data_IF_272124735150
#
_entry.id   IF_272124735150
#
_cell.length_a   1.000
_cell.length_b   1.000
_cell.length_c   1.000
_cell.angle_alpha   90.00
_cell.angle_beta   90.00
_cell.angle_gamma   90.00
#
_symmetry.space_group_name_H-M   'P 1'
#
loop_
_entity.id
_entity.type
_entity.pdbx_description
1 polymer ?
#
# COMPACT_ATOMS: atom_id res chain seq x y z
N UNK A 1 4.38 -15.06 -58.70
CA UNK A 1 3.05 -14.52 -57.58
C UNK A 1 3.03 -15.72 -56.67
N UNK A 2 2.24 -15.12 -55.51
CA UNK A 2 1.93 -15.81 -54.29
C UNK A 2 2.21 -17.56 -54.37
N UNK A 3 2.17 -18.01 -53.10
CA UNK A 3 1.75 -19.03 -52.11
C UNK A 3 2.45 -18.85 -51.39
N UNK A 4 1.86 -19.11 -49.70
CA UNK A 4 2.50 -19.26 -48.18
C UNK A 4 2.29 -20.85 -48.14
N UNK A 5 3.24 -21.21 -47.10
CA UNK A 5 2.90 -22.14 -46.21
C UNK A 5 3.24 -21.58 -44.86
N UNK A 6 2.49 -21.55 -44.02
CA UNK A 6 2.78 -21.20 -41.92
C UNK A 6 2.75 -23.00 -41.58
N UNK A 7 4.03 -23.13 -41.83
CA UNK A 7 4.24 -24.40 -40.92
C UNK A 7 4.59 -23.93 -39.26
N UNK A 8 3.32 -24.75 -38.78
CA UNK A 8 3.30 -24.73 -37.33
C UNK A 8 4.18 -25.43 -36.41
N UNK A 9 5.63 -25.23 -36.00
CA UNK A 9 6.41 -25.84 -35.16
C UNK A 9 5.81 -26.14 -33.62
N UNK A 10 5.26 -27.59 -33.40
CA UNK A 10 4.63 -27.93 -32.12
C UNK A 10 6.62 -27.80 -31.52
N UNK A 11 7.08 -26.90 -31.01
CA UNK A 11 8.09 -27.60 -30.27
C UNK A 11 7.69 -27.78 -28.48
N UNK A 12 7.83 -29.08 -27.80
CA UNK A 12 7.96 -29.65 -26.94
C UNK A 12 8.31 -28.46 -25.80
N UNK A 13 7.43 -28.72 -24.59
CA UNK A 13 8.36 -28.03 -22.86
C UNK A 13 9.35 -28.06 -22.88
N UNK A 14 10.11 -27.20 -23.04
CA UNK A 14 11.37 -27.07 -21.85
C UNK A 14 11.64 -25.31 -22.46
N UNK A 15 10.73 -24.74 -21.60
CA UNK A 15 10.86 -23.03 -22.25
C UNK A 15 12.29 -22.65 -21.53
N UNK A 16 13.40 -22.77 -21.95
CA UNK A 16 14.72 -21.96 -21.26
C UNK A 16 14.23 -20.55 -21.78
N UNK A 17 14.03 -19.99 -20.94
CA UNK A 17 14.08 -18.61 -21.00
C UNK A 17 15.41 -18.09 -21.61
N UNK A 18 15.01 -17.44 -22.57
CA UNK A 18 16.59 -16.58 -23.10
C UNK A 18 17.31 -15.65 -22.56
N UNK A 19 18.75 -16.10 -22.68
CA UNK A 19 19.83 -15.54 -21.35
C UNK A 19 19.73 -14.19 -20.90
N UNK A 20 19.30 -13.26 -22.34
CA UNK A 20 18.96 -11.73 -22.49
C UNK A 20 17.34 -11.22 -21.77
N UNK A 21 17.22 -12.17 -21.10
CA UNK A 21 15.44 -11.95 -20.05
C UNK A 21 16.53 -11.83 -18.59
N UNK A 22 17.57 -12.54 -18.48
CA UNK A 22 18.22 -13.22 -17.45
C UNK A 22 19.54 -11.64 -16.58
N UNK A 23 19.92 -10.88 -17.62
CA UNK A 23 21.05 -10.48 -17.58
C UNK A 23 20.70 -8.86 -17.13
N UNK A 24 19.86 -9.13 -15.55
CA UNK A 24 19.87 -7.99 -14.99
C UNK A 24 21.12 -7.27 -14.50
N UNK A 25 21.00 -5.68 -15.07
CA UNK A 25 22.19 -5.01 -14.97
C UNK A 25 22.89 -4.88 -13.59
N UNK A 26 24.23 -5.43 -13.50
CA UNK A 26 24.80 -5.57 -12.08
C UNK A 26 24.75 -4.87 -11.12
N UNK A 27 24.08 -3.68 -11.66
CA UNK A 27 24.02 -2.47 -10.90
C UNK A 27 22.91 -2.35 -9.77
N UNK A 28 21.33 -3.09 -10.79
CA UNK A 28 20.50 -3.58 -9.91
C UNK A 28 20.30 -4.64 -9.19
N UNK A 29 21.42 -5.81 -8.89
CA UNK A 29 21.80 -6.70 -8.61
C UNK A 29 22.39 -6.14 -6.68
N UNK A 30 23.16 -5.01 -7.15
CA UNK A 30 24.04 -4.34 -6.13
C UNK A 30 23.11 -3.40 -5.58
N UNK A 31 21.87 -3.12 -5.88
CA UNK A 31 20.67 -2.74 -5.05
C UNK A 31 19.79 -3.32 -4.81
N UNK A 32 19.79 -4.66 -4.90
CA UNK A 32 18.73 -5.35 -4.54
C UNK A 32 19.68 -5.94 -3.04
N UNK A 33 21.01 -6.49 -3.18
CA UNK A 33 21.70 -6.87 -2.21
C UNK A 33 22.08 -5.92 -1.04
N UNK A 34 22.09 -4.39 -1.42
CA UNK A 34 22.45 -3.42 -0.23
C UNK A 34 23.84 -3.75 -0.65
N UNK A 35 24.45 -3.33 -1.27
CA UNK A 35 25.63 -3.20 -2.03
C UNK A 35 26.07 -1.87 -2.27
N UNK A 36 26.02 -0.96 -1.22
CA UNK A 36 26.54 0.44 -1.26
C UNK A 36 27.62 0.94 -2.24
N UNK A 37 28.88 0.44 -2.16
CA UNK A 37 29.91 0.55 -2.54
C UNK A 37 30.53 0.08 -4.46
N UNK A 38 29.39 -0.95 -4.44
CA UNK A 38 29.57 -1.08 -5.83
C UNK A 38 28.62 0.33 -6.63
N UNK A 39 27.49 0.59 -5.52
CA UNK A 39 26.65 1.36 -6.29
C UNK A 39 27.59 2.69 -6.08
N UNK A 40 28.01 3.11 -5.13
CA UNK A 40 29.14 4.59 -5.24
C UNK A 40 29.77 4.47 -6.37
N UNK A 41 30.82 3.34 -6.64
CA UNK A 41 31.47 3.35 -7.64
C UNK A 41 31.43 3.53 -8.66
N UNK A 42 29.82 2.68 -9.12
CA UNK A 42 29.56 3.09 -10.65
C UNK A 42 28.69 4.34 -10.88
N UNK A 43 27.83 4.78 -9.77
CA UNK A 43 28.18 6.02 -10.02
C UNK A 43 28.65 7.47 -10.15
N UNK A 44 29.95 6.99 -9.63
CA UNK A 44 30.67 7.77 -9.58
C UNK A 44 31.87 7.85 -11.49
N UNK A 45 31.31 6.55 -11.34
CA UNK A 45 31.99 6.35 -12.89
C UNK A 45 31.52 7.19 -14.46
N UNK A 46 29.62 7.29 -13.63
CA UNK A 46 28.87 7.23 -14.68
C UNK A 46 27.50 8.14 -13.93
N UNK A 47 26.94 9.17 -13.84
CA UNK A 47 26.51 9.87 -13.13
C UNK A 47 24.87 9.13 -13.34
N UNK A 48 24.97 9.00 -14.60
CA UNK A 48 23.34 8.70 -15.11
C UNK A 48 23.50 7.32 -14.62
N UNK A 49 23.83 6.37 -14.07
CA UNK A 49 23.72 5.57 -13.31
C UNK A 49 22.70 5.67 -12.31
N UNK A 50 22.63 6.69 -11.88
CA UNK A 50 21.81 6.92 -10.33
C UNK A 50 20.39 6.94 -11.07
N UNK A 51 20.01 7.27 -12.24
CA UNK A 51 19.03 7.10 -12.91
C UNK A 51 18.60 5.65 -13.26
N UNK A 52 19.26 5.10 -13.59
CA UNK A 52 19.03 3.09 -14.23
C UNK A 52 17.72 3.42 -14.21
N UNK A 53 16.88 2.45 -15.10
CA UNK A 53 16.31 1.54 -15.14
C UNK A 53 16.43 0.31 -15.48
N UNK A 54 15.63 -0.49 -14.63
CA UNK A 54 15.47 -2.15 -15.25
C UNK A 54 15.12 -2.00 -16.75
N UNK A 55 15.11 -3.23 -17.13
CA UNK A 55 14.40 -2.66 -18.69
C UNK A 55 12.44 -3.07 -18.76
N UNK A 56 12.16 -2.89 -17.60
CA UNK A 56 10.54 -2.58 -17.37
C UNK A 56 10.34 -1.06 -16.85
N UNK A 57 10.94 -0.48 -17.05
CA UNK A 57 11.59 0.72 -16.74
C UNK A 57 11.77 1.06 -15.00
N UNK A 58 11.23 0.02 -14.16
CA UNK A 58 11.47 0.06 -12.76
C UNK A 58 12.56 1.17 -12.31
N UNK A 59 12.83 2.49 -11.36
CA UNK A 59 13.94 2.83 -11.13
C UNK A 59 14.67 1.68 -10.78
N UNK A 60 16.36 2.47 -10.46
CA UNK A 60 17.41 1.75 -9.74
C UNK A 60 17.05 1.79 -8.09
N UNK A 61 16.69 2.54 -7.83
CA UNK A 61 16.22 3.15 -6.40
C UNK A 61 15.37 2.40 -5.58
N UNK A 62 14.46 2.36 -5.96
CA UNK A 62 13.15 1.21 -5.89
C UNK A 62 13.44 -0.39 -5.38
N UNK A 63 14.59 -0.79 -6.06
CA UNK A 63 15.00 -2.19 -5.95
C UNK A 63 16.08 -2.09 -4.17
N UNK A 64 16.52 -0.87 -3.92
CA UNK A 64 17.11 -0.58 -2.79
C UNK A 64 16.07 -0.65 -1.96
N UNK A 65 15.33 0.50 -2.04
CA UNK A 65 13.77 0.52 -1.18
C UNK A 65 12.71 -0.59 -0.85
N UNK A 66 12.71 -1.40 -1.85
CA UNK A 66 11.83 -2.62 -0.77
C UNK A 66 12.92 -3.46 -0.38
N UNK A 67 13.81 -3.85 -0.68
CA UNK A 67 14.95 -4.48 0.31
C UNK A 67 15.31 -3.71 1.72
N UNK A 68 14.52 -2.72 1.54
CA UNK A 68 15.05 -1.93 3.34
C UNK A 68 16.24 -1.38 2.99
N UNK A 69 16.86 -0.89 2.11
CA UNK A 69 18.55 -0.59 2.01
C UNK A 69 18.48 0.91 1.94
N UNK A 70 18.46 1.52 3.12
CA UNK A 70 17.94 2.96 3.35
C UNK A 70 19.35 4.04 2.85
N UNK A 71 20.78 3.12 3.33
CA UNK A 71 21.90 3.80 2.90
C UNK A 71 21.73 4.00 1.74
N UNK A 72 21.35 2.58 0.74
CA UNK A 72 21.29 2.65 -0.86
C UNK A 72 20.58 4.17 -1.45
N UNK A 73 19.65 3.74 -1.07
CA UNK A 73 18.77 4.79 -0.93
C UNK A 73 18.87 6.48 -0.29
N UNK A 74 19.47 6.65 0.35
CA UNK A 74 19.74 7.75 1.05
C UNK A 74 21.04 8.64 -0.04
N UNK A 75 21.71 8.06 -0.12
CA UNK A 75 22.91 7.64 -1.40
C UNK A 75 22.45 8.29 -2.93
N UNK A 76 21.66 7.42 -3.85
CA UNK A 76 20.97 7.67 -4.89
C UNK A 76 20.18 8.93 -4.54
N UNK A 77 19.77 8.99 -3.57
CA UNK A 77 18.99 10.41 -3.62
C UNK A 77 19.52 12.23 -3.35
N UNK A 78 21.02 11.99 -2.72
CA UNK A 78 21.87 12.95 -2.76
C UNK A 78 21.99 13.09 -3.57
N UNK A 79 22.24 12.32 -4.70
CA UNK A 79 22.67 12.34 -6.19
C UNK A 79 21.81 12.98 -7.19
N UNK A 80 20.77 13.27 -6.63
CA UNK A 80 19.51 14.03 -7.10
C UNK A 80 18.66 13.28 -7.62
N UNK A 81 18.43 11.92 -7.79
CA UNK A 81 17.43 11.10 -8.17
C UNK A 81 16.18 11.85 -7.18
N UNK A 82 15.39 11.05 -8.56
CA UNK A 82 13.31 12.29 -8.01
C UNK A 82 13.63 11.21 -7.01
N UNK A 83 13.06 11.42 -5.72
CA UNK A 83 12.24 10.69 -4.69
C UNK A 83 11.05 10.75 -4.49
N UNK A 84 10.24 11.18 -5.92
CA UNK A 84 8.84 11.09 -6.58
C UNK A 84 8.98 10.26 -7.41
N UNK A 85 9.58 9.39 -8.09
CA UNK A 85 10.02 8.23 -8.77
C UNK A 85 8.91 7.85 -8.76
N UNK A 86 8.41 6.85 -9.90
CA UNK A 86 7.38 5.99 -10.01
C UNK A 86 8.09 4.38 -10.41
N UNK A 87 7.50 3.24 -9.77
CA UNK A 87 7.85 2.27 -10.15
C UNK A 87 6.49 2.17 -10.97
N UNK A 88 6.18 1.03 -11.47
CA UNK A 88 5.05 0.54 -12.63
C UNK A 88 4.01 1.49 -12.11
N UNK A 89 3.82 1.12 -10.38
CA UNK A 89 2.76 1.47 -10.02
C UNK A 89 2.55 2.63 -8.94
N UNK A 90 3.11 2.52 -8.12
CA UNK A 90 3.75 3.08 -6.70
C UNK A 90 4.88 4.05 -6.25
N UNK A 91 4.72 5.37 -5.75
CA UNK A 91 5.97 6.27 -5.59
C UNK A 91 6.50 5.71 -3.87
N UNK A 92 8.09 5.49 -4.09
CA UNK A 92 8.80 5.14 -2.88
C UNK A 92 8.06 5.24 -1.60
N UNK A 93 7.73 6.38 -1.44
CA UNK A 93 6.76 6.66 0.36
C UNK A 93 5.36 5.76 0.69
N UNK A 94 4.73 4.80 -0.53
CA UNK A 94 3.69 3.80 0.13
C UNK A 94 4.88 2.89 0.31
N UNK A 95 5.69 2.06 -0.56
CA UNK A 95 6.30 1.20 -0.15
C UNK A 95 7.18 1.72 1.45
N UNK A 96 7.61 2.60 1.60
CA UNK A 96 8.37 3.11 2.81
C UNK A 96 6.80 2.52 4.02
N UNK A 97 5.69 3.57 3.61
CA UNK A 97 4.44 3.40 4.62
C UNK A 97 4.09 1.61 4.89
N UNK A 98 4.28 0.68 3.28
CA UNK A 98 3.69 -1.05 3.55
C UNK A 98 4.52 -1.39 4.32
N UNK A 99 5.70 -1.08 3.93
CA UNK A 99 6.69 -1.51 4.68
C UNK A 99 7.41 -1.72 6.53
N UNK A 100 6.09 -0.72 7.02
CA UNK A 100 5.92 0.17 8.22
C UNK A 100 7.41 0.45 8.73
N UNK A 101 7.89 0.85 7.83
CA UNK A 101 9.33 1.75 8.12
C UNK A 101 9.50 2.86 8.30
N UNK A 102 9.09 3.43 9.62
CA UNK A 102 9.13 4.65 10.08
C UNK A 102 10.57 5.61 9.30
N UNK A 103 11.38 4.91 9.97
CA UNK A 103 12.90 6.03 9.65
C UNK A 103 13.18 5.94 8.01
N UNK A 104 12.52 5.25 7.06
CA UNK A 104 12.55 5.23 5.88
C UNK A 104 10.91 6.20 5.38
N UNK A 105 9.99 6.43 5.72
CA UNK A 105 9.15 7.29 5.67
C UNK A 105 10.02 8.64 5.94
N UNK A 106 10.26 8.91 7.10
CA UNK A 106 11.03 10.31 7.82
C UNK A 106 12.05 10.86 6.72
N UNK A 107 12.86 9.67 6.38
CA UNK A 107 13.61 10.19 5.47
C UNK A 107 13.36 10.44 3.95
N UNK A 108 12.19 9.72 3.01
CA UNK A 108 11.78 10.28 1.76
C UNK A 108 11.00 11.57 2.25
N UNK A 109 10.19 12.13 3.17
CA UNK A 109 9.51 13.21 3.43
C UNK A 109 10.53 14.47 3.51
N UNK A 110 11.41 14.13 4.23
CA UNK A 110 12.84 15.04 4.60
C UNK A 110 13.36 15.37 3.35
N UNK A 111 13.48 14.34 2.27
CA UNK A 111 14.29 14.73 0.82
C UNK A 111 12.54 15.01 -0.02
N UNK A 112 11.75 15.52 0.02
CA UNK A 112 10.61 16.49 -0.51
C UNK A 112 9.90 15.19 -1.07
N UNK A 113 9.51 13.91 -0.94
CA UNK A 113 8.88 13.29 -0.96
C UNK A 113 7.10 13.75 -0.52
N UNK A 114 6.08 14.00 -2.00
CA UNK A 114 4.99 14.47 -1.84
C UNK A 114 4.03 13.25 -1.26
N UNK A 115 3.51 13.68 0.09
CA UNK A 115 2.71 12.99 0.67
C UNK A 115 1.68 12.52 0.23
N UNK A 116 0.94 13.26 -0.53
CA UNK A 116 -0.33 13.16 -1.29
C UNK A 116 -0.06 12.61 -2.80
N UNK A 117 0.80 12.14 -2.97
CA UNK A 117 0.95 11.72 -4.37
C UNK A 117 0.56 10.36 -4.50
N UNK A 118 -0.48 10.19 -5.41
CA UNK A 118 -1.31 8.62 -5.28
C UNK A 118 -0.49 7.51 -5.99
N UNK A 119 -0.99 6.55 -6.42
CA UNK A 119 -0.20 5.43 -7.17
C UNK A 119 -1.26 5.87 -8.36
N UNK A 120 -0.14 5.38 -9.57
CA UNK A 120 -0.21 5.65 -10.98
C UNK A 120 -1.55 5.28 -11.27
N UNK A 121 -2.06 4.45 -10.41
CA UNK A 121 -3.41 4.00 -11.51
C UNK A 121 -5.05 5.46 -10.29
N UNK A 122 -4.04 6.41 -9.66
CA UNK A 122 -4.83 7.17 -8.54
C UNK A 122 -5.97 6.53 -7.43
N UNK A 123 -5.26 5.03 -7.31
CA UNK A 123 -6.64 4.38 -6.72
C UNK A 123 -5.96 4.57 -4.83
N UNK A 124 -5.10 5.18 -4.55
CA UNK A 124 -4.56 5.21 -3.16
C UNK A 124 -3.27 6.36 -3.07
N UNK A 125 -3.36 6.89 -1.79
CA UNK A 125 -2.60 7.70 -1.13
C UNK A 125 -1.64 6.99 -0.09
N UNK A 126 -0.60 7.35 0.10
CA UNK A 126 0.12 7.38 1.49
C UNK A 126 -0.41 6.93 2.23
N UNK A 127 -1.60 8.00 2.79
CA UNK A 127 -2.29 7.44 4.24
C UNK A 127 -3.44 6.35 4.14
N UNK A 128 -3.26 5.25 2.79
CA UNK A 128 -4.42 4.60 2.86
C UNK A 128 -3.91 3.30 3.50
N UNK A 129 -2.03 3.47 3.00
CA UNK A 129 -1.73 1.99 3.89
C UNK A 129 -1.21 2.56 5.37
N UNK A 130 -1.07 3.12 5.92
CA UNK A 130 -0.96 3.50 7.30
C UNK A 130 -1.95 2.31 8.01
N UNK A 131 -3.10 2.19 7.74
CA UNK A 131 -4.17 0.99 8.22
C UNK A 131 -3.72 -0.19 7.91
N UNK A 132 -2.71 -0.59 6.76
CA UNK A 132 -2.06 -2.17 6.91
C UNK A 132 -0.94 -1.77 7.79
N UNK A 133 -0.08 -0.77 7.89
CA UNK A 133 0.74 -0.75 8.73
C UNK A 133 -0.09 -0.59 10.12
N UNK A 134 1.01 -1.48 11.37
CA UNK A 134 0.67 -1.45 12.82
C UNK A 134 1.29 -0.36 13.60
N UNK A 135 1.50 0.43 12.84
CA UNK A 135 2.63 1.97 13.68
C UNK A 135 1.89 3.19 13.47
N UNK A 136 1.03 3.39 14.36
CA UNK A 136 0.42 4.64 14.26
C UNK A 136 1.05 6.02 14.40
N UNK A 137 2.51 5.78 14.69
CA UNK A 137 3.66 6.84 14.10
C UNK A 137 3.26 7.50 12.92
N UNK A 138 3.57 6.98 12.07
CA UNK A 138 3.42 6.78 10.33
C UNK A 138 2.05 7.78 9.84
N UNK A 139 1.33 6.85 10.42
CA UNK A 139 -0.24 8.10 10.20
C UNK A 139 0.05 9.14 11.31
N UNK A 140 0.48 9.75 12.21
CA UNK A 140 0.41 10.64 13.08
C UNK A 140 1.67 12.23 11.71
N UNK A 141 3.31 11.27 11.34
CA UNK A 141 3.86 12.21 10.23
C UNK A 141 3.28 12.12 9.28
N UNK A 142 2.70 11.53 8.38
CA UNK A 142 1.78 11.97 7.39
C UNK A 142 0.58 13.13 7.50
N UNK A 143 0.00 12.80 8.46
CA UNK A 143 -1.17 14.07 9.16
C UNK A 143 -0.48 15.24 9.50
N UNK A 144 0.32 15.20 9.98
CA UNK A 144 1.13 16.51 9.99
C UNK A 144 1.72 17.20 8.97
N UNK A 145 2.26 16.25 8.07
CA UNK A 145 2.84 16.96 6.40
C UNK A 145 1.21 16.87 5.55
N UNK A 146 0.20 16.98 6.18
CA UNK A 146 -0.68 17.32 5.04
C UNK A 146 -1.87 16.59 4.47
N UNK A 147 -1.47 15.19 4.92
CA UNK A 147 -2.12 13.73 4.72
C UNK A 147 -3.73 14.04 5.05
N UNK A 148 -4.45 13.97 3.86
CA UNK A 148 -6.41 14.26 4.37
C UNK A 148 -6.60 12.34 4.99
N UNK A 149 -7.24 12.58 6.00
CA UNK A 149 -8.03 11.27 6.96
C UNK A 149 -8.75 10.84 6.42
N UNK A 150 -9.31 12.16 5.33
CA UNK A 150 -10.48 11.50 4.44
C UNK A 150 -10.55 11.58 3.14
N UNK A 151 -9.02 11.42 2.50
CA UNK A 151 -9.05 11.15 1.02
C UNK A 151 -9.78 9.59 0.98
N UNK A 152 -10.31 9.89 -0.45
CA UNK A 152 -11.35 8.75 -1.10
C UNK A 152 -10.28 7.71 -1.90
N UNK A 153 -10.33 6.42 -2.29
CA UNK A 153 -9.58 6.06 -3.13
C UNK A 153 -10.91 6.04 -4.63
N UNK A 154 -10.43 5.72 -5.74
CA UNK A 154 -11.14 5.52 -7.19
C UNK A 154 -12.49 4.63 -6.49
N UNK A 155 -12.28 3.94 -5.38
CA UNK A 155 -13.49 2.62 -5.13
C UNK A 155 -14.26 3.84 -3.96
N UNK A 156 -14.45 4.88 -4.09
CA UNK A 156 -14.29 6.09 -2.14
C UNK A 156 -13.87 5.48 -1.04
N UNK A 157 -13.19 4.62 -1.05
CA UNK A 157 -12.17 4.24 0.23
C UNK A 157 -11.38 5.10 0.96
N UNK A 158 -12.13 5.52 1.99
CA UNK A 158 -11.08 6.14 3.39
C UNK A 158 -10.07 5.55 3.67
N UNK A 159 -8.57 5.88 4.37
CA UNK A 159 -7.95 4.87 5.15
C UNK A 159 -8.53 4.10 6.22
N UNK A 160 -9.68 4.55 6.69
CA UNK A 160 -10.41 3.74 8.08
C UNK A 160 -10.55 2.29 7.64
N UNK A 161 -11.22 2.43 5.80
CA UNK A 161 -11.89 1.34 5.71
C UNK A 161 -11.31 0.13 5.92
N UNK A 162 -9.98 0.32 5.44
CA UNK A 162 -8.74 -1.04 5.56
C UNK A 162 -7.78 -0.46 6.86
N UNK A 163 -8.47 -0.74 7.96
CA UNK A 163 -7.38 -0.52 9.71
C UNK A 163 -8.42 -1.91 9.79
N UNK A 164 -6.93 -2.79 10.28
CA UNK A 164 -6.51 -3.65 11.05
C UNK A 164 -5.86 -3.20 12.42
N UNK A 165 -5.71 -2.17 12.84
CA UNK A 165 -4.72 -1.77 13.85
C UNK A 165 -5.67 -0.65 14.80
N UNK A 166 -6.22 -0.80 15.66
CA UNK A 166 -7.15 0.54 17.18
C UNK A 166 -6.44 1.68 17.31
N UNK A 167 -4.62 1.30 17.18
CA UNK A 167 -3.85 2.44 17.44
C UNK A 167 -4.06 3.02 16.31
N UNK A 168 -4.00 2.99 14.97
CA UNK A 168 -3.90 3.79 14.03
C UNK A 168 -5.74 3.77 13.52
N UNK A 169 -6.62 3.00 13.73
CA UNK A 169 -7.88 3.67 13.61
C UNK A 169 -8.36 4.96 15.13
N UNK A 170 -7.60 5.18 15.85
CA UNK A 170 -7.80 6.12 16.50
C UNK A 170 -7.05 7.25 16.53
N UNK A 171 -5.78 7.17 15.88
CA UNK A 171 -5.00 8.52 15.47
C UNK A 171 -6.05 8.95 14.53
N UNK A 172 -6.74 8.27 13.28
CA UNK A 172 -7.57 8.87 12.25
C UNK A 172 -8.79 9.03 12.33
N UNK A 173 -9.20 8.82 13.61
CA UNK A 173 -10.66 9.26 14.12
C UNK A 173 -10.49 10.06 14.60
N UNK A 174 -9.25 10.26 15.77
CA UNK A 174 -9.04 12.30 16.31
C UNK A 174 -8.61 13.10 15.23
N UNK A 175 -8.38 12.77 14.35
CA UNK A 175 -8.21 13.63 13.48
C UNK A 175 -8.85 14.35 11.98
N UNK A 176 -10.30 13.35 12.75
CA UNK A 176 -11.40 13.87 11.68
C UNK A 176 -12.31 12.81 10.94
N UNK A 177 -11.17 11.68 10.78
CA UNK A 177 -11.80 10.42 9.49
C UNK A 177 -13.19 10.58 10.83
N UNK A 178 -14.47 10.40 9.42
CA UNK A 178 -16.02 10.05 8.98
C UNK A 178 -15.66 8.23 9.14
N UNK A 179 -16.27 7.66 10.77
CA UNK A 179 -16.72 6.38 11.32
C UNK A 179 -17.35 5.76 10.21
N UNK A 180 -18.23 6.45 10.15
CA UNK A 180 -19.24 6.61 9.26
C UNK A 180 -19.55 6.52 6.93
N UNK A 181 -18.11 6.90 6.90
CA UNK A 181 -17.85 7.26 5.80
C UNK A 181 -18.26 6.35 4.59
N UNK A 182 -19.08 5.92 3.44
CA UNK A 182 -19.01 5.33 2.75
C UNK A 182 -18.36 5.35 1.10
N UNK A 183 -17.88 3.93 0.91
CA UNK A 183 -17.65 3.51 -0.33
C UNK A 183 -18.60 3.40 -1.58
N UNK A 184 -17.96 3.20 -2.63
CA UNK A 184 -18.77 3.47 -4.04
C UNK A 184 -19.78 2.04 -3.59
N UNK A 185 -19.71 1.20 -3.05
CA UNK A 185 -20.88 0.01 -2.40
C UNK A 185 -21.44 0.36 -1.38
N UNK A 186 -21.55 1.64 -0.82
CA UNK A 186 -22.17 1.80 0.59
C UNK A 186 -21.76 0.98 1.48
N UNK A 187 -20.63 0.56 1.48
CA UNK A 187 -20.22 0.21 2.98
C UNK A 187 -18.99 1.03 3.74
N UNK A 188 -19.86 0.93 4.97
CA UNK A 188 -19.02 1.60 6.16
C UNK A 188 -17.96 1.14 6.60
N UNK A 189 -16.68 1.53 7.40
CA UNK A 189 -15.66 0.67 7.97
C UNK A 189 -15.84 -0.42 8.87
N UNK A 190 -17.30 0.03 9.11
CA UNK A 190 -17.64 -1.69 10.13
C UNK A 190 -18.21 -2.64 8.69
N UNK A 191 -18.84 -2.34 7.70
CA UNK A 191 -19.06 -3.46 6.95
C UNK A 191 -18.09 -4.38 6.07
N UNK A 192 -16.80 -3.15 6.36
CA UNK A 192 -15.06 -3.58 5.69
C UNK A 192 -14.88 -4.80 6.38
N UNK A 193 -15.72 -5.20 7.98
CA UNK A 193 -14.88 -6.40 8.55
C UNK A 193 -15.67 -7.44 8.26
N UNK A 194 -16.93 -7.39 7.75
CA UNK A 194 -17.58 -8.58 7.55
C UNK A 194 -17.29 -9.15 5.65
N UNK A 195 -15.91 -8.38 5.03
CA UNK A 195 -15.63 -9.02 3.80
C UNK A 195 -14.78 -10.12 4.11
N UNK A 196 -14.18 -10.87 3.73
CA UNK A 196 -13.40 -12.13 3.97
C UNK A 196 -12.07 -11.69 3.96
N UNK A 197 -11.64 -11.51 5.30
CA UNK A 197 -10.48 -11.05 5.77
C UNK A 197 -9.39 -12.44 6.38
N UNK A 198 -8.12 -12.48 6.33
CA UNK A 198 -7.26 -13.40 7.23
C UNK A 198 -8.01 -13.38 8.52
N UNK A 199 -7.59 -12.02 9.47
CA UNK A 199 -8.00 -11.80 11.14
C UNK A 199 -9.14 -10.85 11.10
N UNK A 200 -9.46 -10.87 11.85
CA UNK A 200 -11.01 -9.66 12.33
C UNK A 200 -9.84 -9.46 13.71
N UNK A 201 -9.73 -7.75 13.60
CA UNK A 201 -9.15 -7.22 14.78
C UNK A 201 -10.36 -7.08 15.92
N UNK A 202 -10.93 -7.61 16.76
CA UNK A 202 -11.91 -7.30 17.76
C UNK A 202 -11.79 -6.03 18.60
N UNK A 203 -10.58 -4.93 19.15
CA UNK A 203 -10.15 -4.18 19.70
C UNK A 203 -10.26 -3.07 18.46
N UNK A 204 -10.66 -3.08 17.21
CA UNK A 204 -10.62 -2.32 16.69
C UNK A 204 -12.28 -1.77 16.06
N UNK A 205 -12.77 -2.69 15.89
CA UNK A 205 -14.37 -2.93 15.36
C UNK A 205 -15.00 -2.50 17.22
N UNK A 206 -14.59 -2.80 18.19
CA UNK A 206 -14.96 -1.94 19.38
C UNK A 206 -14.73 -0.34 19.83
N UNK A 207 -13.63 -0.50 19.05
CA UNK A 207 -13.18 1.04 18.94
C UNK A 207 -14.28 1.97 17.79
N UNK A 208 -14.09 1.37 17.12
CA UNK A 208 -15.40 1.92 16.03
C UNK A 208 -16.60 2.47 16.19
N UNK A 209 -17.30 1.13 16.87
CA UNK A 209 -18.60 1.57 17.51
C UNK A 209 -18.66 2.54 18.56
N UNK A 210 -17.69 2.28 19.96
CA UNK A 210 -17.62 3.57 20.50
C UNK A 210 -16.97 4.98 20.41
N UNK A 211 -16.45 4.95 18.47
CA UNK A 211 -16.66 6.35 18.28
C UNK A 211 -18.00 6.61 17.01
N UNK A 212 -18.73 5.81 17.47
CA UNK A 212 -20.55 6.15 16.73
C UNK A 212 -20.78 5.60 15.08
N UNK A 213 -19.58 4.26 15.16
CA UNK A 213 -20.08 3.31 13.98
C UNK A 213 -21.60 3.17 14.17
N UNK A 214 -22.30 3.09 13.16
CA UNK A 214 -23.53 3.07 12.86
C UNK A 214 -23.48 1.61 12.52
N UNK A 215 -24.15 0.59 13.68
CA UNK A 215 -24.65 -0.39 13.75
C UNK A 215 -25.83 -0.70 12.41
N UNK A 216 -26.65 0.35 12.02
CA UNK A 216 -27.86 -0.03 11.23
C UNK A 216 -27.78 0.38 9.89
N UNK A 217 -26.12 0.91 9.71
CA UNK A 217 -26.00 1.45 8.30
C UNK A 217 -26.17 0.32 7.54
N UNK A 218 -26.67 0.97 6.36
CA UNK A 218 -27.03 -0.18 5.14
C UNK A 218 -26.29 -0.04 3.94
N UNK A 219 -25.48 -0.80 3.44
CA UNK A 219 -25.06 -0.98 2.19
C UNK A 219 -25.94 -0.70 0.71
N UNK A 220 -25.70 -0.56 -0.76
CA UNK A 220 -26.51 -0.60 -1.43
C UNK A 220 -27.20 -1.54 -2.00
N UNK A 221 -26.95 -2.97 -1.06
CA UNK A 221 -27.60 -3.82 -1.64
C UNK A 221 -29.39 -3.98 -0.32
N UNK A 222 -28.88 -2.96 0.60
CA UNK A 222 -29.35 -2.51 1.88
C UNK A 222 -29.35 -3.61 2.86
N UNK A 223 -28.24 -4.17 3.12
CA UNK A 223 -27.51 -5.00 4.23
C UNK A 223 -26.75 -4.07 5.29
N UNK A 224 -27.17 -4.58 6.38
CA UNK A 224 -25.91 -4.17 7.80
C UNK A 224 -24.95 -4.94 7.56
N UNK A 225 -23.69 -4.12 8.62
CA UNK A 225 -22.51 -5.43 8.41
C UNK A 225 -22.64 -6.37 8.89
N UNK A 226 -23.45 -6.26 10.26
CA UNK A 226 -23.44 -7.99 10.76
C UNK A 226 -24.61 -8.62 9.62
N UNK A 227 -25.81 -8.29 8.89
CA UNK A 227 -26.48 -9.43 7.62
C UNK A 227 -25.79 -9.83 6.51
N UNK A 228 -24.32 -8.86 6.46
CA UNK A 228 -22.96 -9.07 5.96
C UNK A 228 -22.17 -10.30 5.91
N UNK A 229 -21.84 -10.04 6.99
CA UNK A 229 -21.07 -10.90 7.69
C UNK A 229 -21.92 -12.29 8.38
N UNK A 230 -22.94 -12.82 8.07
CA UNK A 230 -23.66 -13.40 8.51
C UNK A 230 -23.65 -14.94 6.71
N UNK A 231 -23.37 -13.80 5.64
CA UNK A 231 -23.13 -14.39 4.62
C UNK A 231 -22.06 -14.56 4.51
N UNK A 232 -20.96 -14.00 4.45
CA UNK A 232 -19.55 -13.98 4.04
C UNK A 232 -18.86 -14.58 5.54
N UNK A 233 -19.45 -15.41 6.15
CA UNK A 233 -18.66 -16.21 7.07
C UNK A 233 -17.87 -15.31 7.93
N UNK A 234 -18.05 -14.44 9.25
CA UNK A 234 -17.47 -14.08 9.59
C UNK A 234 -17.82 -13.70 11.02
N UNK A 235 -18.01 -15.23 11.76
CA UNK A 235 -18.46 -14.73 13.35
C UNK A 235 -18.07 -14.50 14.40
N UNK A 236 -16.50 -14.22 14.32
CA UNK A 236 -15.45 -13.19 15.27
C UNK A 236 -16.68 -11.57 14.83
N UNK A 237 -16.97 -10.92 14.03
CA UNK A 237 -17.67 -9.87 14.01
C UNK A 237 -19.17 -10.26 14.15
N UNK A 238 -19.95 -11.20 14.17
CA UNK A 238 -21.45 -11.10 14.28
C UNK A 238 -21.51 -11.56 15.66
N UNK A 239 -20.42 -12.49 16.71
CA UNK A 239 -20.36 -12.11 18.13
C UNK A 239 -20.35 -10.70 18.79
N UNK A 240 -19.10 -10.02 18.26
CA UNK A 240 -18.81 -8.59 18.63
C UNK A 240 -19.89 -7.60 18.64
N UNK A 241 -20.80 -7.82 17.33
CA UNK A 241 -22.50 -7.09 17.08
C UNK A 241 -23.55 -7.42 18.03
N UNK A 242 -23.39 -8.69 18.14
CA UNK A 242 -24.41 -9.07 18.65
C UNK A 242 -24.26 -8.79 20.83
N UNK A 243 -22.81 -8.91 20.61
CA UNK A 243 -22.94 -8.63 22.35
C UNK A 243 -23.49 -6.92 22.98
N UNK A 244 -23.17 -6.26 21.39
CA UNK A 244 -23.61 -5.08 21.49
C UNK A 244 -25.05 -4.74 21.26
N UNK A 245 -26.22 -5.45 20.74
CA UNK A 245 -27.09 -5.22 20.05
C UNK A 245 -27.94 -5.56 21.52
N UNK A 246 -27.38 -6.29 22.16
CA UNK A 246 -27.90 -6.89 23.71
C UNK A 246 -27.86 -5.46 25.13
N UNK A 247 -29.17 -5.26 25.49
CA UNK A 247 -28.89 -4.38 26.25
C UNK A 247 -28.10 -4.49 27.65
N UNK A 248 -27.06 -3.89 28.02
CA UNK A 248 -26.52 -4.61 28.99
C UNK A 248 -27.70 -4.53 29.89
N UNK A 249 -27.43 -5.97 31.18
CA UNK A 249 -28.36 -5.86 32.02
C UNK A 249 -28.76 -4.92 33.69
#
# INVERSE_FOLDING_TARGET
MKSFAIGIFLLTLTARIPSWRTNEHPLIAAAKSGDINRIKASVETDKNLANLKRYDGVPLIYFAAVNGHVDVVTYLLDRGVNVNALNDDEPLLHIAVNANNLEFVKLLIQRGAKVNLPTKNGKYMPIHGVCTSENPEIAKLLISHGASVSSKSKEGLTPLHRCKSRAVAEVLIKNGANVNAKDVNGYTPLHWFATPREIIDGPTIEYLLSEGADLNARDNQGLTARELAHKSEQWELIKILDARAQPNP
#
